data_IF_218902614249
#
_entry.id   IF_218902614249
#
_cell.length_a   1.000
_cell.length_b   1.000
_cell.length_c   1.000
_cell.angle_alpha   90.00
_cell.angle_beta   90.00
_cell.angle_gamma   90.00
#
_symmetry.space_group_name_H-M   'P 1'
#
loop_
_entity.id
_entity.type
_entity.pdbx_description
1 polymer ?
#
# COMPACT_ATOMS: atom_id res chain seq x y z
N UNK A 1 -19.12 8.81 -8.25
CA UNK A 1 -17.58 8.17 -7.29
C UNK A 1 -17.02 9.62 -6.68
N UNK A 2 -16.28 9.50 -5.49
CA UNK A 2 -15.30 10.28 -5.10
C UNK A 2 -13.85 10.09 -5.85
N UNK A 3 -13.02 11.11 -6.15
CA UNK A 3 -11.91 10.85 -7.24
C UNK A 3 -11.03 10.06 -6.47
N UNK A 4 -10.62 9.29 -6.80
CA UNK A 4 -9.09 8.43 -6.53
C UNK A 4 -8.13 8.80 -7.21
N UNK A 5 -7.15 9.70 -6.82
CA UNK A 5 -5.77 9.97 -7.31
C UNK A 5 -4.44 9.31 -6.99
N UNK A 6 -3.59 8.68 -7.75
CA UNK A 6 -2.26 8.49 -7.45
C UNK A 6 -1.40 9.02 -7.98
N UNK A 7 -0.08 9.32 -7.53
CA UNK A 7 1.18 9.71 -8.16
C UNK A 7 2.37 8.89 -7.44
N UNK A 8 2.71 8.41 -8.61
CA UNK A 8 3.90 7.32 -8.31
C UNK A 8 5.59 8.03 -8.65
N UNK A 9 5.99 8.17 -7.89
CA UNK A 9 7.31 9.13 -8.11
C UNK A 9 8.52 7.25 -7.93
N UNK A 10 9.47 7.31 -9.10
CA UNK A 10 10.73 5.84 -9.25
C UNK A 10 12.01 7.01 -9.66
N UNK A 11 12.90 6.61 -8.75
CA UNK A 11 13.99 7.32 -9.34
C UNK A 11 15.12 6.06 -9.25
N UNK A 12 15.60 5.50 -11.00
CA UNK A 12 16.36 4.48 -10.49
C UNK A 12 18.31 5.21 -10.91
N UNK A 13 18.43 6.12 -11.78
CA UNK A 13 19.02 6.64 -12.26
C UNK A 13 19.82 8.05 -11.44
N UNK A 14 21.04 7.72 -11.29
CA UNK A 14 21.08 9.47 -10.65
C UNK A 14 22.61 9.79 -11.13
N UNK A 15 22.56 11.07 -11.12
CA UNK A 15 23.17 11.70 -11.65
C UNK A 15 24.75 12.12 -11.04
N UNK A 16 24.90 11.54 -9.50
CA UNK A 16 25.93 11.57 -8.43
C UNK A 16 26.28 10.33 -8.84
N UNK A 17 27.70 9.75 -8.75
CA UNK A 17 28.08 8.43 -8.79
C UNK A 17 28.24 8.03 -7.74
N UNK A 18 28.30 8.89 -6.62
CA UNK A 18 28.21 8.02 -4.66
C UNK A 18 26.80 7.48 -4.54
N UNK A 19 25.44 7.91 -5.44
CA UNK A 19 24.72 7.09 -5.78
C UNK A 19 24.41 6.38 -6.62
N UNK A 20 24.10 4.57 -6.16
CA UNK A 20 24.73 3.55 -7.11
C UNK A 20 22.96 3.52 -7.87
N UNK A 21 23.12 3.09 -9.10
CA UNK A 21 21.84 2.87 -9.86
C UNK A 21 21.15 1.50 -9.08
N UNK A 22 19.57 2.16 -9.19
CA UNK A 22 19.23 1.39 -8.74
C UNK A 22 17.76 0.25 -10.12
N UNK A 23 17.60 -0.70 -9.96
CA UNK A 23 17.09 -1.21 -11.10
C UNK A 23 15.59 -1.83 -11.18
N UNK A 24 14.82 -1.74 -10.01
CA UNK A 24 13.60 -1.97 -9.54
C UNK A 24 12.82 -1.27 -9.86
N UNK A 25 13.02 0.31 -9.33
CA UNK A 25 12.13 1.54 -8.94
C UNK A 25 10.99 1.40 -10.29
N UNK A 26 11.20 1.42 -11.30
CA UNK A 26 10.67 1.98 -12.75
C UNK A 26 10.01 0.96 -13.06
N UNK A 27 10.09 -0.02 -13.00
CA UNK A 27 9.43 -1.75 -13.09
C UNK A 27 8.11 -1.53 -12.45
N UNK A 28 8.87 -1.31 -10.84
CA UNK A 28 7.75 -1.74 -9.62
C UNK A 28 6.83 -0.34 -9.74
N UNK A 29 6.73 0.97 -10.30
CA UNK A 29 5.75 1.94 -10.54
C UNK A 29 4.95 1.59 -11.36
N UNK A 30 5.18 0.94 -12.50
CA UNK A 30 4.73 0.65 -13.72
C UNK A 30 3.57 -0.50 -13.44
N UNK A 31 4.09 -1.56 -12.70
CA UNK A 31 3.47 -2.57 -12.40
C UNK A 31 2.69 -1.81 -11.20
N UNK A 32 2.50 -1.06 -10.41
CA UNK A 32 1.66 -0.20 -9.69
C UNK A 32 0.99 0.36 -10.73
N UNK A 33 1.03 1.34 -11.12
CA UNK A 33 0.12 2.16 -11.78
C UNK A 33 -0.90 1.35 -12.82
N UNK A 34 -0.16 0.23 -13.26
CA UNK A 34 -0.88 -0.62 -13.85
C UNK A 34 -2.38 -0.81 -13.26
N UNK A 35 -1.76 -2.14 -12.30
CA UNK A 35 -3.14 -1.84 -11.24
C UNK A 35 -4.05 -1.16 -10.56
N UNK A 36 -3.52 0.09 -10.18
CA UNK A 36 -4.08 1.40 -9.30
C UNK A 36 -5.03 1.97 -10.60
N UNK A 37 -4.74 1.69 -12.24
CA UNK A 37 -5.24 2.10 -13.13
C UNK A 37 -6.75 1.47 -13.35
N UNK A 38 -6.76 0.17 -13.50
CA UNK A 38 -7.56 -1.01 -13.68
C UNK A 38 -9.26 -0.22 -13.03
N UNK A 39 -10.08 0.13 -13.78
CA UNK A 39 -11.44 0.64 -13.06
C UNK A 39 -12.08 -0.68 -12.31
N UNK A 40 -11.63 -2.16 -12.66
CA UNK A 40 -12.17 -3.37 -11.90
C UNK A 40 -11.64 -3.65 -10.76
N UNK A 41 -10.22 -2.79 -10.37
CA UNK A 41 -9.58 -3.56 -8.94
C UNK A 41 -9.98 -2.26 -8.39
N UNK A 42 -9.14 -0.42 -8.68
CA UNK A 42 -8.91 0.25 -7.57
C UNK A 42 -9.21 1.36 -8.63
N UNK A 43 -9.42 1.75 -10.21
CA UNK A 43 -10.14 3.19 -10.70
C UNK A 43 -9.16 3.95 -9.95
N UNK A 44 -8.24 4.41 -10.02
CA UNK A 44 -7.24 6.02 -9.71
C UNK A 44 -6.68 6.13 -11.30
N UNK A 45 -7.02 7.79 -10.97
CA UNK A 45 -6.11 8.70 -11.90
C UNK A 45 -4.70 8.52 -11.50
N UNK A 46 -4.06 8.14 -11.97
CA UNK A 46 -2.15 7.80 -12.19
C UNK A 46 -1.55 8.95 -12.84
N UNK A 47 -0.42 9.39 -12.01
CA UNK A 47 0.46 9.75 -12.49
C UNK A 47 1.54 9.15 -12.14
N UNK A 48 2.37 9.30 -13.43
CA UNK A 48 3.73 8.48 -12.74
C UNK A 48 5.04 9.48 -13.26
N UNK A 49 6.26 9.70 -12.14
CA UNK A 49 6.86 10.29 -12.74
C UNK A 49 8.56 9.55 -12.04
N UNK A 50 8.98 9.11 -13.46
CA UNK A 50 10.47 7.99 -13.32
C UNK A 50 11.80 9.05 -14.05
N UNK A 51 12.54 9.06 -12.82
CA UNK A 51 14.04 9.49 -13.13
C UNK A 51 13.74 11.32 -13.60
N UNK A 52 12.69 11.68 -12.36
CA UNK A 52 12.69 13.25 -12.67
C UNK A 52 13.58 14.02 -11.64
N UNK A 53 14.29 15.25 -12.08
CA UNK A 53 14.65 16.07 -11.18
C UNK A 53 13.70 16.64 -9.59
N UNK A 54 14.26 16.80 -8.68
CA UNK A 54 13.59 17.45 -7.57
C UNK A 54 12.66 18.61 -7.32
N UNK A 55 12.85 18.79 -8.29
CA UNK A 55 11.77 20.64 -8.45
C UNK A 55 11.01 20.20 -9.29
N UNK A 56 10.88 19.70 -10.53
CA UNK A 56 9.38 18.90 -10.90
C UNK A 56 8.70 17.79 -10.10
N UNK A 57 9.37 16.97 -9.54
CA UNK A 57 8.49 16.10 -8.66
C UNK A 57 8.11 16.83 -7.25
N UNK A 58 8.75 18.45 -6.49
CA UNK A 58 8.28 18.74 -5.76
C UNK A 58 7.15 19.81 -6.36
N UNK A 59 6.97 20.46 -6.63
CA UNK A 59 5.61 21.03 -8.20
C UNK A 59 4.91 20.36 -8.35
N UNK A 60 5.18 18.82 -8.87
CA UNK A 60 4.00 17.90 -8.69
C UNK A 60 2.95 17.25 -8.11
N UNK A 61 4.08 16.85 -6.45
CA UNK A 61 3.42 17.11 -5.58
C UNK A 61 2.36 17.97 -5.08
N UNK A 62 2.85 19.34 -5.24
CA UNK A 62 2.16 20.50 -4.70
C UNK A 62 0.87 20.52 -5.77
N UNK A 63 1.01 20.46 -6.84
CA UNK A 63 -0.06 19.91 -7.39
C UNK A 63 -0.98 18.77 -7.53
N UNK A 64 -0.59 17.92 -7.01
CA UNK A 64 -1.21 16.51 -6.30
C UNK A 64 -2.13 16.86 -5.28
N UNK A 65 -1.69 17.13 -4.34
CA UNK A 65 -2.17 18.09 -3.26
C UNK A 65 -2.94 18.68 -3.36
N UNK A 66 -3.34 19.78 -3.84
CA UNK A 66 -3.71 21.17 -4.41
C UNK A 66 -5.22 20.95 -4.47
N UNK A 67 -6.20 21.78 -4.26
CA UNK A 67 -8.16 21.74 -4.22
C UNK A 67 -8.41 20.34 -4.00
N UNK A 68 -8.01 19.41 -3.72
CA UNK A 68 -8.46 17.79 -3.30
C UNK A 68 -9.78 18.07 -2.37
N UNK A 69 -10.81 17.28 -2.50
CA UNK A 69 -12.06 17.42 -1.59
C UNK A 69 -11.93 16.21 -0.42
N UNK A 70 -12.66 16.32 0.58
CA UNK A 70 -12.18 15.85 1.50
C UNK A 70 -13.05 14.36 1.65
N UNK A 71 -13.91 14.05 0.60
CA UNK A 71 -14.44 12.79 -0.13
C UNK A 71 -12.92 12.04 -0.71
N UNK A 72 -12.33 12.67 -1.61
CA UNK A 72 -11.02 12.25 -2.62
C UNK A 72 -10.16 11.47 -1.39
N UNK A 73 -9.57 9.89 -2.49
CA UNK A 73 -8.82 9.42 -1.74
C UNK A 73 -7.48 9.87 -2.70
N UNK A 74 -6.37 9.95 -2.02
CA UNK A 74 -4.94 10.25 -2.44
C UNK A 74 -3.89 9.07 -1.93
N UNK A 75 -3.22 8.88 -2.84
CA UNK A 75 -2.10 7.59 -3.05
C UNK A 75 -1.09 8.25 -3.24
N UNK A 76 0.17 8.49 -2.44
CA UNK A 76 1.50 9.19 -2.99
C UNK A 76 2.88 8.17 -2.80
N UNK A 77 2.86 7.16 -3.67
CA UNK A 77 4.57 5.82 -3.76
C UNK A 77 5.13 6.76 -4.01
N UNK A 78 5.98 5.93 -3.62
CA UNK A 78 7.95 6.65 -3.90
C UNK A 78 8.72 5.34 -3.88
N UNK A 79 9.53 4.96 -4.89
CA UNK A 79 10.69 4.18 -4.84
C UNK A 79 11.92 4.98 -5.00
N UNK A 80 12.84 4.16 -4.28
CA UNK A 80 14.54 5.36 -4.59
C UNK A 80 15.17 5.01 -3.44
N UNK A 81 16.50 5.83 -3.15
CA UNK A 81 17.27 6.17 -2.24
C UNK A 81 16.51 6.90 -1.44
N UNK A 82 16.48 6.27 -0.27
CA UNK A 82 16.40 7.31 1.02
C UNK A 82 17.28 7.70 1.63
N UNK A 83 17.98 9.29 1.79
CA UNK A 83 19.06 10.00 2.25
C UNK A 83 18.68 10.44 3.31
N UNK A 84 19.86 10.11 5.02
CA UNK A 84 19.71 10.98 5.89
C UNK A 84 20.63 12.53 5.70
N UNK A 85 20.30 12.76 6.33
CA UNK A 85 21.38 13.95 6.32
C UNK A 85 22.08 14.21 8.13
N UNK A 86 23.10 14.98 8.29
CA UNK A 86 23.79 14.90 9.89
C UNK A 86 23.10 15.42 10.68
N UNK A 87 21.71 15.96 10.92
CA UNK A 87 20.98 15.87 11.68
C UNK A 87 19.82 14.87 11.92
N UNK A 88 19.62 13.83 11.07
CA UNK A 88 18.57 12.48 10.68
C UNK A 88 17.41 13.24 10.12
N UNK A 89 17.55 14.28 9.22
CA UNK A 89 16.48 14.26 8.07
C UNK A 89 16.36 13.52 7.53
N UNK A 90 15.24 13.21 7.12
CA UNK A 90 15.08 12.23 5.77
C UNK A 90 14.95 13.20 4.44
N UNK A 91 15.48 12.57 3.42
CA UNK A 91 15.50 13.50 1.81
C UNK A 91 14.89 12.12 1.17
N UNK A 92 14.18 11.95 -0.04
CA UNK A 92 14.14 11.03 -0.87
C UNK A 92 14.89 11.72 -1.76
N UNK A 93 15.60 10.83 -2.67
CA UNK A 93 16.59 10.87 -3.79
C UNK A 93 15.92 10.99 -4.77
N UNK A 94 15.87 12.07 -5.81
CA UNK A 94 15.91 12.28 -7.07
C UNK A 94 16.59 12.27 -8.40
N UNK A 95 16.49 11.98 -9.54
CA UNK A 95 17.76 12.31 -10.58
C UNK A 95 18.78 13.00 -10.56
N UNK A 96 18.50 14.29 -9.97
CA UNK A 96 19.38 14.76 -10.18
C UNK A 96 19.81 15.08 -8.40
N UNK A 97 20.19 14.09 -7.28
CA UNK A 97 20.51 14.46 -6.06
C UNK A 97 21.70 14.32 -5.84
N UNK A 98 22.35 15.13 -5.03
CA UNK A 98 23.96 14.79 -4.89
C UNK A 98 24.10 14.78 -3.52
N UNK A 99 24.75 13.74 -3.13
CA UNK A 99 25.00 13.12 -1.61
C UNK A 99 25.37 14.78 -0.88
N UNK A 100 26.73 15.42 -1.45
CA UNK A 100 26.96 16.89 -0.75
C UNK A 100 26.13 17.56 -0.36
N UNK A 101 24.99 17.21 -0.93
CA UNK A 101 24.38 18.81 -1.35
C UNK A 101 22.39 18.40 -0.92
N UNK A 102 21.88 17.87 0.17
CA UNK A 102 20.62 17.06 0.22
C UNK A 102 19.61 17.76 -0.13
N UNK A 103 19.86 18.89 1.11
CA UNK A 103 19.67 20.45 1.27
C UNK A 103 18.50 21.06 -0.27
N UNK A 104 19.63 20.66 -0.82
CA UNK A 104 19.03 21.91 -2.27
C UNK A 104 18.94 20.69 -3.49
N UNK A 105 19.11 19.50 -3.61
CA UNK A 105 19.01 19.01 -4.86
C UNK A 105 18.13 17.32 -4.43
N UNK A 106 17.66 16.86 -3.27
CA UNK A 106 17.04 16.19 -2.76
C UNK A 106 15.48 16.51 -2.49
N UNK A 107 14.44 15.85 -2.48
CA UNK A 107 12.93 16.07 -1.86
C UNK A 107 13.13 15.87 -0.44
N UNK A 108 13.27 16.71 0.47
CA UNK A 108 12.62 16.74 2.19
C UNK A 108 11.42 15.89 2.33
N UNK A 109 11.72 15.17 3.61
CA UNK A 109 10.57 14.14 3.91
C UNK A 109 9.17 15.24 4.46
N UNK A 110 9.90 16.43 4.84
CA UNK A 110 9.23 17.34 6.00
C UNK A 110 8.42 18.29 4.58
N UNK A 111 8.45 18.73 3.20
CA UNK A 111 7.86 19.09 2.65
C UNK A 111 6.66 18.10 1.88
N UNK A 112 6.82 17.18 1.94
CA UNK A 112 5.75 16.02 1.79
C UNK A 112 4.80 15.78 2.86
N UNK A 113 5.52 15.78 4.13
CA UNK A 113 4.29 16.00 5.35
C UNK A 113 3.31 17.25 4.80
N UNK A 114 4.05 18.33 4.91
CA UNK A 114 3.53 19.86 5.13
C UNK A 114 2.54 19.79 3.17
N UNK A 115 2.59 18.99 2.97
CA UNK A 115 1.62 19.50 1.65
C UNK A 115 1.05 18.50 1.90
N UNK A 116 0.84 17.12 2.66
CA UNK A 116 0.01 16.28 2.74
C UNK A 116 -1.19 16.57 3.86
N UNK A 117 -0.39 17.53 5.13
CA UNK A 117 -0.97 18.76 5.86
C UNK A 117 -2.18 19.68 5.68
N UNK A 118 -1.77 19.96 4.05
CA UNK A 118 -2.52 21.45 3.74
C UNK A 118 -3.45 21.02 2.40
N UNK A 119 -3.65 19.15 2.49
CA UNK A 119 -4.64 18.58 1.99
C UNK A 119 -5.38 18.43 2.76
N UNK A 120 -6.96 19.04 2.12
CA UNK A 120 -8.10 19.15 2.64
C UNK A 120 -9.16 17.71 3.12
N UNK A 121 -8.57 16.71 1.83
CA UNK A 121 -8.65 14.87 1.92
C UNK A 121 -8.53 14.40 3.25
N UNK A 122 -9.56 13.59 3.51
CA UNK A 122 -9.59 12.33 4.83
C UNK A 122 -9.12 11.21 4.63
N UNK A 123 -8.40 11.22 3.60
CA UNK A 123 -8.49 9.37 3.12
C UNK A 123 -6.69 9.99 1.92
N UNK A 124 -5.52 10.10 3.02
CA UNK A 124 -4.56 10.22 1.78
C UNK A 124 -3.41 8.39 2.22
N UNK A 125 -3.04 8.46 1.41
CA UNK A 125 -1.95 7.23 1.81
C UNK A 125 -0.86 7.75 1.11
N UNK A 126 0.54 7.28 1.64
CA UNK A 126 1.88 7.30 1.48
C UNK A 126 2.36 6.12 1.40
N UNK A 127 3.03 5.56 0.72
CA UNK A 127 4.04 4.20 0.49
C UNK A 127 5.12 4.52 0.06
N UNK A 128 6.09 4.07 0.97
CA UNK A 128 7.68 4.33 0.40
C UNK A 128 8.50 3.29 0.74
N UNK A 129 8.76 3.17 -0.36
CA UNK A 129 9.81 1.41 -0.73
C UNK A 129 10.87 2.19 -1.23
N UNK A 130 11.97 2.26 0.17
CA UNK A 130 12.47 2.95 0.23
C UNK A 130 13.68 2.70 1.58
N UNK A 131 14.92 2.18 1.27
CA UNK A 131 15.70 2.04 2.48
C UNK A 131 16.60 3.46 2.58
N UNK A 132 16.62 3.26 4.12
CA UNK A 132 17.17 4.49 4.27
C UNK A 132 18.76 4.46 4.70
N UNK A 133 19.56 4.19 4.13
CA UNK A 133 20.82 4.39 3.94
C UNK A 133 21.53 5.75 4.63
N UNK A 134 21.80 5.37 5.44
CA UNK A 134 22.49 6.53 6.71
C UNK A 134 23.99 6.08 5.91
N UNK A 135 24.28 6.95 4.86
CA UNK A 135 25.73 6.96 4.55
C UNK A 135 26.93 7.54 5.91
N UNK A 136 27.49 6.83 6.60
CA UNK A 136 28.45 7.56 7.28
C UNK A 136 29.11 7.36 6.79
N UNK A 137 30.52 7.94 6.55
CA UNK A 137 31.59 7.53 6.21
C UNK A 137 32.03 6.39 7.10
N UNK A 138 33.13 4.91 6.47
CA UNK A 138 33.87 4.49 7.02
C UNK A 138 34.68 4.96 8.57
N UNK A 139 34.03 4.93 9.22
CA UNK A 139 34.80 5.16 10.82
C UNK A 139 34.64 6.38 11.36
N UNK A 140 33.50 6.57 11.59
CA UNK A 140 32.46 7.43 12.63
C UNK A 140 31.46 6.52 12.77
N UNK A 141 31.72 5.55 14.16
CA UNK A 141 30.86 5.12 15.27
C UNK A 141 29.79 6.12 15.69
N UNK A 142 28.23 6.88 15.37
CA UNK A 142 27.22 7.38 16.02
C UNK A 142 27.14 6.60 16.91
N UNK A 143 27.68 7.75 18.29
CA UNK A 143 26.79 7.43 19.04
C UNK A 143 25.37 7.82 19.68
N UNK A 144 24.98 6.62 20.04
CA UNK A 144 23.34 6.97 19.36
C UNK A 144 22.62 6.34 18.72
N UNK A 145 21.56 5.36 19.19
CA UNK A 145 20.60 5.31 18.33
C UNK A 145 19.60 5.93 17.83
N UNK A 146 19.76 6.50 16.93
CA UNK A 146 18.90 7.24 16.08
C UNK A 146 18.05 6.09 15.36
N UNK A 147 17.39 5.68 15.82
CA UNK A 147 16.14 5.10 15.03
C UNK A 147 15.46 6.19 14.41
N UNK A 148 15.50 6.26 13.45
CA UNK A 148 14.82 7.22 12.54
C UNK A 148 12.88 6.62 12.89
N UNK A 149 12.02 6.82 13.61
CA UNK A 149 10.50 7.16 13.33
C UNK A 149 10.25 7.91 12.63
N UNK A 150 10.69 7.47 11.16
CA UNK A 150 9.89 7.72 9.79
C UNK A 150 8.50 7.78 9.85
N UNK A 151 7.74 7.06 10.60
CA UNK A 151 6.57 7.54 10.50
C UNK A 151 6.28 8.40 11.28
N UNK A 152 6.87 8.40 12.59
CA UNK A 152 6.35 9.58 13.49
C UNK A 152 6.30 11.14 12.41
N UNK A 153 7.46 10.78 11.74
CA UNK A 153 7.01 12.24 10.98
C UNK A 153 6.21 12.27 9.92
N UNK A 154 5.44 11.95 9.64
CA UNK A 154 4.13 11.93 8.68
C UNK A 154 2.82 11.30 9.64
N UNK A 155 2.78 12.20 10.83
CA UNK A 155 1.57 11.55 11.68
C UNK A 155 0.24 12.71 11.44
N UNK A 156 -0.83 12.48 11.08
CA UNK A 156 -1.50 13.58 11.30
C UNK A 156 -3.16 13.03 10.75
N UNK A 157 -4.27 13.26 11.03
CA UNK A 157 -4.98 12.87 10.87
C UNK A 157 -6.09 12.68 9.23
N UNK A 158 -5.92 11.29 8.92
CA UNK A 158 -7.01 11.22 7.68
C UNK A 158 -5.81 10.23 6.80
N UNK A 159 -4.76 10.07 7.62
CA UNK A 159 -3.01 9.53 6.88
C UNK A 159 -3.19 8.09 7.15
N UNK A 160 -2.63 7.39 5.97
CA UNK A 160 -2.39 5.94 6.44
C UNK A 160 -0.94 6.12 5.64
N UNK A 161 0.37 5.29 6.48
CA UNK A 161 2.06 5.34 6.17
C UNK A 161 2.23 4.01 6.06
N UNK A 162 2.81 3.36 4.76
CA UNK A 162 3.25 1.98 4.82
C UNK A 162 4.76 2.21 4.23
N UNK A 163 5.61 1.71 4.93
CA UNK A 163 6.80 2.00 4.32
C UNK A 163 7.82 0.15 4.53
N UNK A 164 8.56 -0.18 3.51
CA UNK A 164 9.36 -1.16 3.27
C UNK A 164 9.58 -1.60 4.15
N UNK A 165 10.97 -0.83 5.08
CA UNK A 165 11.58 -1.35 6.15
C UNK A 165 11.63 -0.53 7.02
N UNK A 166 12.30 -0.97 8.36
CA UNK A 166 12.69 -0.12 9.36
C UNK A 166 14.68 -0.05 9.10
N UNK A 167 14.62 1.83 9.75
CA UNK A 167 16.09 2.04 9.38
C UNK A 167 17.61 1.21 9.45
N UNK A 168 17.47 -0.05 10.30
CA UNK A 168 18.69 -0.78 10.39
C UNK A 168 18.94 -1.42 9.63
N UNK A 169 18.32 -1.69 8.23
CA UNK A 169 19.55 -2.66 7.55
C UNK A 169 19.39 -2.50 6.30
N UNK A 170 20.55 -1.85 5.43
CA UNK A 170 21.44 -2.20 4.97
C UNK A 170 22.73 -1.48 5.76
N UNK A 171 23.55 -2.36 6.39
CA UNK A 171 24.80 -1.80 6.12
C UNK A 171 25.42 -2.44 4.61
N UNK A 172 26.28 -1.44 4.42
CA UNK A 172 26.99 -1.66 3.01
C UNK A 172 28.49 -2.83 3.68
N UNK A 173 28.11 -4.23 3.06
CA UNK A 173 29.40 -4.70 3.07
C UNK A 173 29.63 -4.60 1.30
N UNK A 174 30.73 -4.11 1.21
CA UNK A 174 31.40 -4.24 0.42
C UNK A 174 31.04 -3.97 -0.96
N UNK A 175 31.23 -3.24 -2.16
CA UNK A 175 31.05 -3.06 -3.47
C UNK A 175 30.51 -3.27 -4.42
N UNK A 176 29.55 -4.40 -4.15
CA UNK A 176 28.43 -5.39 -4.99
C UNK A 176 27.23 -5.11 -4.43
N UNK A 177 26.35 -4.00 -4.78
CA UNK A 177 24.58 -4.35 -4.93
C UNK A 177 24.14 -5.39 -5.21
N UNK A 178 24.02 -6.51 -4.00
CA UNK A 178 23.71 -7.96 -4.37
C UNK A 178 22.37 -7.81 -4.13
N UNK A 179 21.68 -7.54 -5.49
CA UNK A 179 20.33 -7.03 -5.54
C UNK A 179 20.02 -6.92 -6.79
N UNK A 180 19.88 -8.18 -8.26
CA UNK A 180 19.74 -7.69 -9.20
C UNK A 180 18.19 -8.14 -9.45
N UNK A 181 17.27 -8.23 -8.04
CA UNK A 181 15.82 -8.43 -8.51
C UNK A 181 15.00 -7.27 -9.25
N UNK A 182 14.73 -8.10 -10.23
CA UNK A 182 13.70 -7.10 -11.25
C UNK A 182 12.76 -6.12 -10.93
N UNK A 183 12.44 -6.45 -9.56
CA UNK A 183 11.42 -5.95 -8.22
C UNK A 183 11.53 -5.96 -6.68
N UNK A 184 11.31 -4.91 -6.17
CA UNK A 184 11.35 -4.80 -4.77
C UNK A 184 10.08 -6.05 -4.19
N UNK A 185 10.67 -6.43 -3.05
CA UNK A 185 10.05 -8.19 -3.13
C UNK A 185 8.84 -7.45 -2.15
N UNK A 186 9.09 -5.83 -1.04
CA UNK A 186 7.45 -5.39 -0.96
C UNK A 186 6.53 -4.63 -2.05
N UNK A 187 6.78 -3.91 -2.79
CA UNK A 187 6.49 -3.81 -4.13
C UNK A 187 5.48 -4.46 -4.60
N UNK A 188 6.71 -5.53 -5.05
CA UNK A 188 5.85 -7.10 -5.69
C UNK A 188 4.60 -7.59 -4.95
N UNK A 189 4.86 -7.72 -3.74
CA UNK A 189 3.92 -8.30 -2.89
C UNK A 189 2.21 -7.28 -2.69
N UNK A 190 2.72 -5.84 -2.52
CA UNK A 190 1.88 -5.30 -2.83
C UNK A 190 0.73 -5.02 -4.16
N UNK A 191 1.65 -5.09 -4.46
CA UNK A 191 1.22 -5.68 -6.25
C UNK A 191 0.23 -6.74 -6.83
N UNK A 192 0.78 -7.93 -5.85
CA UNK A 192 0.12 -8.79 -6.55
C UNK A 192 -1.12 -9.58 -5.36
N UNK A 193 -0.92 -8.97 -4.20
CA UNK A 193 -2.37 -8.57 -3.40
C UNK A 193 -3.75 -7.46 -3.37
N UNK A 194 -3.31 -6.88 -4.51
CA UNK A 194 -4.33 -6.15 -5.29
C UNK A 194 -4.63 -6.66 -6.62
N UNK A 195 -3.95 -7.44 -6.79
CA UNK A 195 -3.78 -7.34 -8.61
C UNK A 195 -5.03 -8.76 -8.60
N UNK A 196 -4.59 -9.73 -7.53
CA UNK A 196 -5.40 -10.92 -7.36
C UNK A 196 -6.99 -11.08 -6.28
N UNK A 197 -6.59 -10.00 -5.79
CA UNK A 197 -7.63 -10.08 -4.41
C UNK A 197 -7.08 -10.42 -3.73
N UNK A 198 -5.90 -11.04 -3.15
CA UNK A 198 -5.28 -11.95 -2.19
C UNK A 198 -4.94 -11.17 -0.53
N UNK A 199 -5.40 -9.87 -0.80
CA UNK A 199 -5.09 -9.29 0.14
C UNK A 199 -6.24 -8.81 0.71
N UNK A 200 -7.72 -9.10 0.13
CA UNK A 200 -9.03 -9.32 0.82
C UNK A 200 -9.10 -10.50 1.72
N UNK A 201 -8.73 -9.84 3.20
CA UNK A 201 -8.85 -10.72 3.98
C UNK A 201 -9.84 -11.59 4.79
N UNK A 202 -10.66 -10.76 5.10
CA UNK A 202 -11.87 -11.00 5.75
C UNK A 202 -13.44 -11.34 4.53
N UNK A 203 -12.80 -11.40 3.60
CA UNK A 203 -13.82 -11.74 2.01
C UNK A 203 -14.95 -11.24 2.11
N UNK A 204 -15.11 -9.57 2.49
CA UNK A 204 -15.76 -8.66 2.28
C UNK A 204 -15.86 -7.87 0.62
N UNK A 205 -14.77 -8.12 -0.05
CA UNK A 205 -14.67 -8.05 -1.38
C UNK A 205 -14.23 -6.59 -1.88
N UNK A 206 -13.17 -5.62 -0.73
CA UNK A 206 -12.72 -5.04 -0.71
C UNK A 206 -11.22 -5.26 -0.05
N UNK A 207 -10.24 -4.19 -0.38
CA UNK A 207 -8.94 -4.69 0.06
C UNK A 207 -8.82 -2.97 0.43
N UNK A 208 -8.98 -3.03 1.90
CA UNK A 208 -8.52 -1.56 2.96
C UNK A 208 -6.89 -1.81 2.88
N UNK A 209 -6.25 -0.69 3.51
CA UNK A 209 -5.07 -0.10 3.55
C UNK A 209 -4.87 -1.03 4.94
N UNK A 210 -5.10 -1.61 5.72
CA UNK A 210 -4.69 -2.42 6.43
C UNK A 210 -4.59 -3.58 6.02
N UNK A 211 -5.72 -4.03 5.53
CA UNK A 211 -5.23 -5.93 5.29
C UNK A 211 -4.29 -5.97 4.11
N UNK A 212 -3.92 -4.97 3.14
CA UNK A 212 -2.84 -4.74 1.88
C UNK A 212 -1.85 -4.68 3.10
N UNK A 213 -1.27 -4.23 3.99
CA UNK A 213 -0.44 -4.14 5.03
C UNK A 213 -0.19 -5.21 5.46
N UNK A 214 -0.98 -5.94 5.97
CA UNK A 214 -0.78 -6.88 7.00
C UNK A 214 -0.57 -8.48 6.03
N UNK A 215 -1.12 -8.40 4.72
CA UNK A 215 -0.82 -8.91 3.91
C UNK A 215 0.87 -8.99 3.10
N UNK A 216 0.85 -8.09 3.13
CA UNK A 216 1.99 -7.41 2.42
C UNK A 216 3.60 -7.98 3.06
N UNK A 217 3.35 -7.63 4.54
CA UNK A 217 3.72 -7.51 5.44
C UNK A 217 4.31 -9.28 5.95
N UNK A 218 3.25 -9.87 6.37
CA UNK A 218 3.64 -11.33 6.07
C UNK A 218 4.14 -12.31 5.24
N UNK A 219 4.62 -11.41 3.93
CA UNK A 219 4.95 -12.01 3.00
C UNK A 219 6.58 -11.73 2.99
N UNK A 220 6.86 -10.68 3.32
CA UNK A 220 7.76 -9.71 3.18
C UNK A 220 8.38 -10.55 3.95
N UNK A 221 8.11 -10.68 5.70
CA UNK A 221 8.94 -11.56 6.56
C UNK A 221 9.20 -12.94 6.07
N UNK A 222 8.61 -13.48 5.30
CA UNK A 222 8.76 -14.73 5.16
C UNK A 222 9.67 -14.88 4.34
N UNK A 223 9.18 -14.06 3.01
CA UNK A 223 10.85 -13.78 2.14
C UNK A 223 11.97 -13.14 2.50
N UNK A 224 12.04 -12.25 3.66
CA UNK A 224 13.25 -11.70 3.85
C UNK A 224 13.10 -11.14 5.38
N UNK A 225 13.27 -12.12 6.22
CA UNK A 225 12.94 -12.02 7.72
C UNK A 225 13.96 -10.51 8.31
N UNK A 226 14.86 -10.20 7.88
CA UNK A 226 15.13 -8.81 8.15
C UNK A 226 14.61 -7.82 7.31
N UNK A 227 13.75 -8.05 6.98
CA UNK A 227 13.05 -6.75 6.10
C UNK A 227 11.53 -6.69 6.84
N UNK A 228 10.96 -5.60 7.87
CA UNK A 228 10.10 -5.88 8.38
C UNK A 228 9.24 -4.39 8.07
N UNK A 229 8.35 -4.60 6.80
CA UNK A 229 7.12 -3.34 6.72
C UNK A 229 6.26 -2.50 7.72
N UNK A 230 6.38 -1.48 7.90
CA UNK A 230 5.54 -0.78 8.80
C UNK A 230 4.36 0.25 8.52
N UNK A 231 3.57 -0.06 9.28
CA UNK A 231 2.34 0.48 8.88
C UNK A 231 1.77 1.65 9.95
N UNK A 232 1.63 2.88 9.55
CA UNK A 232 1.01 3.73 10.97
C UNK A 232 -0.26 4.45 10.33
N UNK A 233 -1.42 4.17 10.99
CA UNK A 233 -2.73 4.71 10.45
C UNK A 233 -3.21 5.76 11.41
N UNK A 234 -3.72 7.03 10.95
CA UNK A 234 -4.78 7.92 11.89
C UNK A 234 -5.98 8.30 11.04
N UNK A 235 -6.70 7.53 10.73
CA UNK A 235 -7.99 7.20 10.20
C UNK A 235 -9.13 7.11 10.76
N UNK A 236 -9.95 7.99 11.02
CA UNK A 236 -11.67 8.00 10.84
C UNK A 236 -12.19 6.57 9.86
N UNK A 237 -12.29 5.43 9.93
CA UNK A 237 -13.18 4.37 9.63
C UNK A 237 -12.03 3.81 8.54
N UNK A 238 -12.33 2.49 7.56
CA UNK A 238 -11.05 2.26 6.93
C UNK A 238 -10.84 2.88 5.70
N UNK A 239 -9.81 2.71 5.05
CA UNK A 239 -9.81 3.31 3.54
C UNK A 239 -9.43 2.22 2.70
N UNK A 240 -10.14 1.87 1.87
CA UNK A 240 -10.16 1.21 0.69
C UNK A 240 -9.98 1.31 -0.39
N UNK A 241 -8.55 0.87 -0.57
CA UNK A 241 -7.54 0.78 -1.73
C UNK A 241 -7.77 0.39 -3.34
N UNK A 242 -8.89 -1.44 -2.90
CA UNK A 242 -9.08 -1.52 -4.05
C UNK A 242 -10.00 -2.65 -4.47
N UNK A 243 -10.37 -3.15 -5.08
CA UNK A 243 -12.04 -4.37 -4.98
C UNK A 243 -11.01 -5.51 -5.33
N UNK A 244 -11.41 -6.60 -4.64
CA UNK A 244 -11.40 -8.02 -4.90
C UNK A 244 -11.82 -8.42 -6.31
N UNK A 245 -10.87 -8.48 -7.32
CA UNK A 245 -11.57 -8.81 -9.01
C UNK A 245 -11.74 -10.67 -8.75
N UNK A 246 -11.44 -10.54 -8.69
CA UNK A 246 -11.64 -12.73 -8.24
C UNK A 246 -12.43 -13.21 -7.11
N UNK A 247 -13.43 -12.34 -6.63
CA UNK A 247 -14.09 -12.51 -4.90
C UNK A 247 -14.33 -13.63 -5.54
N UNK A 248 -14.70 -15.24 -4.76
CA UNK A 248 -15.53 -16.13 -4.62
C UNK A 248 -15.83 -16.27 -3.89
N UNK A 249 -17.18 -16.92 -2.96
CA UNK A 249 -17.62 -17.69 -2.00
C UNK A 249 -16.72 -18.53 -1.57
N UNK A 250 -16.58 -18.14 0.06
CA UNK A 250 -15.81 -18.61 0.81
C UNK A 250 -15.84 -20.79 0.41
N UNK A 251 -14.69 -20.75 0.96
CA UNK A 251 -14.78 -22.36 0.91
C UNK A 251 -16.01 -22.88 1.57
N UNK A 252 -15.84 -22.29 3.24
CA UNK A 252 -16.51 -23.16 3.95
C UNK A 252 -18.10 -23.28 4.09
N UNK A 253 -18.20 -21.23 3.30
CA UNK A 253 -19.75 -21.44 3.06
C UNK A 253 -20.80 -22.38 1.69
N UNK A 254 -19.88 -22.67 1.03
CA UNK A 254 -19.76 -23.01 -0.08
C UNK A 254 -20.10 -24.76 0.44
N UNK A 255 -19.08 -25.23 1.08
CA UNK A 255 -19.06 -26.52 1.35
C UNK A 255 -20.45 -26.49 2.57
N UNK A 256 -20.47 -25.79 3.45
CA UNK A 256 -21.54 -25.78 4.08
C UNK A 256 -23.11 -25.69 3.39
N UNK A 257 -23.40 -25.07 2.02
CA UNK A 257 -24.27 -24.71 1.34
C UNK A 257 -24.40 -26.13 0.64
N UNK A 258 -23.46 -26.56 0.68
CA UNK A 258 -23.58 -28.50 -0.74
C UNK A 258 -23.84 -29.45 0.51
N UNK A 259 -24.18 -29.26 2.22
CA UNK A 259 -23.93 -30.34 3.37
C UNK A 259 -25.28 -31.02 2.92
N UNK A 260 -25.72 -32.37 3.15
CA UNK A 260 -26.86 -32.65 3.34
C UNK A 260 -27.79 -32.30 4.69
N UNK A 261 -26.84 -32.00 5.50
CA UNK A 261 -27.22 -31.79 7.08
C UNK A 261 -28.07 -30.04 7.21
N UNK A 262 -29.40 -30.28 7.82
CA UNK A 262 -29.64 -28.57 7.48
C UNK A 262 -28.96 -27.77 8.17
N UNK A 263 -28.65 -28.23 9.16
CA UNK A 263 -27.65 -27.41 10.22
C UNK A 263 -26.43 -26.52 9.62
N UNK A 264 -25.94 -27.54 8.66
CA UNK A 264 -24.44 -27.19 8.13
C UNK A 264 -25.39 -25.62 7.35
N UNK A 265 -25.98 -26.12 6.36
CA UNK A 265 -27.11 -25.24 5.36
C UNK A 265 -27.12 -23.51 6.47
N UNK A 266 -28.30 -23.97 7.61
CA UNK A 266 -28.47 -23.01 8.36
C UNK A 266 -27.00 -21.90 8.73
N UNK A 267 -26.04 -22.41 9.45
CA UNK A 267 -24.50 -21.76 9.80
C UNK A 267 -24.17 -21.38 8.28
N UNK A 268 -24.49 -21.89 7.08
CA UNK A 268 -24.22 -21.12 5.85
C UNK A 268 -25.11 -19.81 5.35
N UNK A 269 -25.70 -19.88 5.61
CA UNK A 269 -26.95 -18.87 5.47
C UNK A 269 -26.39 -17.52 6.27
N UNK A 270 -26.75 -17.86 7.78
CA UNK A 270 -25.65 -16.62 8.77
C UNK A 270 -24.57 -16.12 8.20
N UNK A 271 -23.60 -17.27 7.32
CA UNK A 271 -22.80 -16.58 6.80
C UNK A 271 -22.64 -15.73 5.63
N UNK A 272 -23.96 -15.78 5.03
CA UNK A 272 -24.15 -15.14 4.11
C UNK A 272 -24.77 -14.06 4.52
N UNK A 273 -25.60 -13.95 5.22
CA UNK A 273 -26.37 -12.81 5.39
C UNK A 273 -25.50 -12.23 6.13
N UNK A 274 -24.30 -12.35 6.99
CA UNK A 274 -23.39 -11.52 7.33
C UNK A 274 -22.44 -10.74 6.55
N UNK A 275 -21.79 -11.15 5.21
CA UNK A 275 -21.15 -11.17 4.07
C UNK A 275 -22.45 -10.06 3.64
N UNK A 276 -23.37 -10.45 3.26
CA UNK A 276 -24.37 -9.28 2.66
C UNK A 276 -24.29 -8.07 2.98
N UNK A 277 -24.16 -8.12 4.25
CA UNK A 277 -24.16 -6.95 5.35
C UNK A 277 -23.22 -6.04 5.15
N UNK A 278 -21.52 -6.77 5.51
CA UNK A 278 -21.06 -6.09 5.55
C UNK A 278 -20.29 -5.37 3.63
N UNK A 279 -20.32 -6.74 2.99
CA UNK A 279 -19.80 -6.51 1.56
C UNK A 279 -20.12 -5.65 0.83
N UNK A 280 -19.47 -5.77 -0.18
CA UNK A 280 -18.91 -4.83 -1.55
C UNK A 280 -20.03 -4.88 -2.26
N UNK A 281 -20.60 -4.09 -3.04
CA UNK A 281 -21.78 -4.49 -4.07
C UNK A 281 -22.08 -5.85 -4.87
N UNK A 282 -20.40 -6.17 -5.07
CA UNK A 282 -20.14 -7.67 -6.01
C UNK A 282 -21.02 -8.90 -4.78
N UNK A 283 -20.13 -8.41 -3.54
CA UNK A 283 -20.22 -9.53 -2.72
C UNK A 283 -21.88 -9.70 -2.48
N UNK A 284 -22.42 -8.13 -1.71
CA UNK A 284 -24.04 -8.25 -2.05
C UNK A 284 -24.62 -9.05 -2.50
N UNK A 285 -24.16 -8.55 -4.34
CA UNK A 285 -25.42 -9.37 -4.80
C UNK A 285 -24.86 -10.73 -5.22
N UNK A 286 -23.77 -11.39 -5.13
CA UNK A 286 -23.82 -13.04 -4.94
C UNK A 286 -24.30 -13.77 -3.86
N UNK A 287 -23.92 -13.15 -2.84
CA UNK A 287 -24.54 -13.34 -1.59
C UNK A 287 -26.49 -13.24 -1.33
N UNK A 288 -26.91 -12.40 -2.19
CA UNK A 288 -28.31 -12.71 -2.19
C UNK A 288 -29.15 -13.49 -2.92
N UNK A 289 -27.92 -13.40 -4.02
CA UNK A 289 -28.28 -14.65 -5.16
C UNK A 289 -28.41 -16.10 -4.36
N UNK A 290 -27.74 -16.06 -3.41
CA UNK A 290 -27.35 -17.62 -2.88
C UNK A 290 -28.63 -17.81 -1.63
N UNK A 291 -28.82 -16.47 -0.68
CA UNK A 291 -29.95 -16.66 -0.06
C UNK A 291 -31.44 -17.14 -0.74
N UNK A 292 -31.71 -16.39 -2.04
CA UNK A 292 -32.69 -16.33 -2.34
C UNK A 292 -32.96 -18.11 -3.05
N UNK A 293 -31.73 -18.71 -2.82
CA UNK A 293 -31.81 -20.27 -3.80
C UNK A 293 -31.98 -20.90 -2.55
N UNK A 294 -31.74 -20.38 -0.79
CA UNK A 294 -32.17 -21.14 0.07
C UNK A 294 -33.63 -21.13 0.67
N UNK A 295 -34.34 -20.59 0.05
CA UNK A 295 -35.53 -19.96 0.19
C UNK A 295 -36.71 -21.78 -0.05
N UNK A 296 -35.77 -22.09 -1.24
CA UNK A 296 -36.32 -23.06 -1.80
C UNK A 296 -35.61 -24.38 -1.42
N UNK A 297 -35.44 -24.38 -0.35
CA UNK A 297 -34.14 -25.43 0.51
C UNK A 297 -35.26 -26.59 1.06
N UNK A 298 -35.04 -28.09 0.74
CA UNK A 298 -36.17 -28.69 1.30
C UNK A 298 -36.25 -29.00 3.22
N UNK A 299 -35.47 -27.94 3.86
CA UNK A 299 -35.47 -28.24 5.26
C UNK A 299 -36.30 -26.77 5.26
N UNK A 300 -37.89 -26.91 5.76
CA UNK A 300 -38.87 -25.79 6.29
C UNK A 300 -38.10 -24.80 7.45
N UNK A 301 -36.92 -25.13 8.05
CA UNK A 301 -35.94 -24.07 9.28
C UNK A 301 -35.43 -23.06 8.30
N UNK A 302 -34.52 -23.98 7.37
CA UNK A 302 -33.58 -23.34 6.30
C UNK A 302 -34.48 -21.87 5.31
N UNK A 303 -35.06 -22.91 4.44
CA UNK A 303 -35.97 -21.86 3.66
C UNK A 303 -37.14 -20.79 4.17
N UNK A 304 -37.44 -20.96 5.55
CA UNK A 304 -38.50 -20.02 6.43
C UNK A 304 -36.96 -19.15 6.83
N UNK A 305 -36.15 -19.25 7.40
CA UNK A 305 -35.07 -18.68 7.57
C UNK A 305 -34.36 -17.97 6.03
N UNK A 306 -34.03 -18.03 5.48
CA UNK A 306 -33.94 -17.41 4.12
C UNK A 306 -34.80 -16.53 3.57
N UNK A 307 -35.85 -16.96 3.66
CA UNK A 307 -37.06 -15.98 3.52
C UNK A 307 -37.34 -14.84 4.34
N UNK A 308 -36.93 -14.36 5.64
CA UNK A 308 -37.26 -13.59 6.76
C UNK A 308 -35.87 -12.38 6.13
#
# INVERSE_FOLDING_TARGET
MAGRHALLIATETYTDPALGRLTAPGGDARALAEVLSDPSIAGFEVTTLIDRPHHVVGEAIGEFYRGRRRDELTLLYFTGHGLKDDDGSLYLAMANTRRDSLMFTALAAELVDRAMAGCPSRQKVLVLDCCYSGAFPAGKLAKGGTDVHTLERFQGRGRAVLTASDSTQYSFEGDAVVGSAARSVFTRHLVAGLRDGSADLDGDGDVTVDELYSYVHERVVAEMPRQRPKHQSDVEGRIVLARNPRWELPEYLRHGLASPIASDRMNALEGLKRLNRVGNELVRERTSAEIRRLADDDSRTVSAAAAA
#
